data_IF_500292017681
#
_entry.id   IF_500292017681
#
_cell.length_a   1.000
_cell.length_b   1.000
_cell.length_c   1.000
_cell.angle_alpha   90.00
_cell.angle_beta   90.00
_cell.angle_gamma   90.00
#
_symmetry.space_group_name_H-M   'P 1'
#
loop_
_entity.id
_entity.type
_entity.pdbx_description
1 polymer ?
#
# COMPACT_ATOMS: atom_id res chain seq x y z
N UNK A 1 -30.00 -3.36 28.02
CA UNK A 1 -28.84 -3.41 29.43
C UNK A 1 -27.61 -3.20 28.81
N UNK A 2 -27.66 -4.11 27.23
CA UNK A 2 -26.15 -4.07 26.21
C UNK A 2 -25.74 -3.11 25.75
N UNK A 3 -26.61 -2.23 25.65
CA UNK A 3 -25.92 -0.76 24.87
C UNK A 3 -25.12 -0.22 25.69
N UNK A 4 -25.65 -0.03 27.38
CA UNK A 4 -25.24 0.98 28.03
C UNK A 4 -23.86 0.05 28.53
N UNK A 5 -23.99 -1.22 28.92
CA UNK A 5 -22.79 -1.93 28.97
C UNK A 5 -21.46 -1.94 28.37
N UNK A 6 -21.87 -2.02 26.71
CA UNK A 6 -21.35 -1.73 25.58
C UNK A 6 -20.52 -0.59 25.55
N UNK A 7 -21.11 0.42 25.58
CA UNK A 7 -20.59 2.21 25.72
C UNK A 7 -19.38 2.38 27.03
N UNK A 8 -19.78 2.09 27.95
CA UNK A 8 -19.17 1.83 29.43
C UNK A 8 -18.01 0.80 29.01
N UNK A 9 -18.12 -0.37 28.53
CA UNK A 9 -16.92 -1.19 28.23
C UNK A 9 -15.84 -1.11 27.23
N UNK A 10 -16.74 -0.49 26.14
CA UNK A 10 -15.57 -0.10 24.98
C UNK A 10 -15.21 1.49 24.61
N UNK A 11 -15.91 2.41 25.72
CA UNK A 11 -15.55 3.44 25.73
C UNK A 11 -15.90 4.37 24.33
N UNK A 12 -17.24 3.81 23.74
CA UNK A 12 -17.62 4.12 22.67
C UNK A 12 -18.71 5.21 23.09
N UNK A 13 -19.19 6.40 22.08
CA UNK A 13 -20.42 7.14 22.23
C UNK A 13 -21.70 6.09 21.75
N UNK A 14 -22.75 6.41 22.85
CA UNK A 14 -24.05 5.91 22.68
C UNK A 14 -24.73 5.46 21.08
N UNK A 15 -24.36 6.75 20.31
CA UNK A 15 -24.88 6.59 19.25
C UNK A 15 -23.97 5.82 18.51
N UNK A 16 -22.52 6.11 18.30
CA UNK A 16 -21.78 4.86 17.59
C UNK A 16 -22.60 3.41 17.63
N UNK A 17 -22.19 3.06 18.86
CA UNK A 17 -22.75 1.72 19.40
C UNK A 17 -24.46 1.63 18.67
N UNK A 18 -25.46 2.09 18.81
CA UNK A 18 -26.77 1.97 18.36
C UNK A 18 -26.67 2.05 16.67
N UNK A 19 -25.80 2.58 15.77
CA UNK A 19 -25.66 2.88 14.57
C UNK A 19 -25.28 1.31 14.11
N UNK A 20 -23.55 0.50 14.81
CA UNK A 20 -23.51 -0.45 14.67
C UNK A 20 -24.47 -1.79 14.74
N UNK A 21 -25.23 -1.51 16.21
CA UNK A 21 -26.29 -2.65 16.26
C UNK A 21 -27.61 -2.74 15.39
N UNK A 22 -27.70 -1.30 14.77
CA UNK A 22 -28.61 -1.82 14.00
C UNK A 22 -28.03 -2.07 12.54
N UNK A 23 -26.99 -1.42 12.13
CA UNK A 23 -26.12 -2.38 11.29
C UNK A 23 -26.44 -3.55 10.87
N UNK A 24 -25.87 -4.34 12.06
CA UNK A 24 -25.41 -6.00 12.70
C UNK A 24 -26.60 -6.31 13.89
N UNK A 25 -27.60 -6.76 13.35
CA UNK A 25 -28.11 -6.63 14.87
C UNK A 25 -28.21 -7.92 15.71
N UNK A 26 -26.45 -8.44 14.96
CA UNK A 26 -26.98 -10.56 15.99
C UNK A 26 -25.86 -9.71 17.02
N UNK A 27 -24.88 -8.13 16.62
CA UNK A 27 -23.97 -7.77 17.97
C UNK A 27 -24.96 -7.86 19.36
N UNK A 28 -26.37 -7.94 18.79
CA UNK A 28 -26.94 -7.83 20.55
C UNK A 28 -26.98 -8.93 21.26
N UNK A 29 -26.88 -10.27 20.72
CA UNK A 29 -26.66 -11.48 21.27
C UNK A 29 -25.06 -12.05 21.51
N UNK A 30 -24.28 -11.49 20.95
CA UNK A 30 -23.17 -11.55 21.02
C UNK A 30 -22.58 -11.01 22.74
N UNK A 31 -21.16 -12.33 23.20
CA UNK A 31 -20.90 -11.79 24.56
C UNK A 31 -19.98 -10.74 24.47
N UNK A 32 -20.19 -9.64 24.97
CA UNK A 32 -19.51 -8.41 25.24
C UNK A 32 -18.39 -8.49 25.36
N UNK A 33 -18.00 -9.68 26.52
CA UNK A 33 -16.45 -9.96 27.47
C UNK A 33 -15.84 -10.63 26.49
N UNK A 34 -16.28 -11.47 25.32
CA UNK A 34 -15.10 -11.96 24.43
C UNK A 34 -15.22 -11.11 23.19
N UNK A 35 -16.37 -9.81 22.74
CA UNK A 35 -16.06 -8.56 22.19
C UNK A 35 -14.55 -8.17 22.72
N UNK A 36 -14.68 -7.29 23.93
CA UNK A 36 -13.52 -6.87 24.61
C UNK A 36 -12.41 -7.79 24.73
N UNK A 37 -12.44 -9.04 24.91
CA UNK A 37 -11.06 -9.40 24.86
C UNK A 37 -10.33 -9.57 23.21
N UNK A 38 -11.24 -9.42 22.48
CA UNK A 38 -10.84 -9.58 20.72
C UNK A 38 -10.20 -7.95 20.75
N UNK A 39 -10.82 -7.17 21.57
CA UNK A 39 -10.63 -5.76 21.05
C UNK A 39 -9.14 -5.68 21.63
N UNK A 40 -8.68 -5.89 23.11
CA UNK A 40 -7.35 -5.88 23.68
C UNK A 40 -7.21 -6.53 23.41
N UNK A 41 -6.88 -7.73 22.69
CA UNK A 41 -5.71 -8.72 22.02
C UNK A 41 -5.34 -7.91 20.62
N UNK A 42 -6.53 -7.54 20.12
CA UNK A 42 -5.87 -6.65 18.70
C UNK A 42 -4.96 -5.21 18.91
N UNK A 43 -5.63 -4.40 20.20
CA UNK A 43 -4.94 -3.27 20.41
C UNK A 43 -3.82 -3.84 20.76
N UNK A 44 -3.13 -4.64 21.09
CA UNK A 44 -1.91 -4.96 21.66
C UNK A 44 -0.81 -4.69 20.52
N UNK A 45 -1.61 -5.98 19.16
CA UNK A 45 -0.96 -6.38 18.63
C UNK A 45 -0.85 -5.14 17.71
N UNK A 46 -1.71 -4.36 17.08
CA UNK A 46 -1.81 -3.12 16.08
C UNK A 46 -1.20 -1.93 16.64
N UNK A 47 -0.71 -2.01 18.35
CA UNK A 47 -0.17 -0.84 18.87
C UNK A 47 -1.19 0.52 18.64
N UNK A 48 -2.31 0.15 18.36
CA UNK A 48 -3.33 1.42 18.34
C UNK A 48 -4.48 1.63 19.48
N UNK A 49 -4.76 2.77 19.70
CA UNK A 49 -6.01 2.68 21.25
C UNK A 49 -7.23 1.85 20.70
N UNK A 50 -7.56 1.65 22.14
CA UNK A 50 -8.28 0.52 22.00
C UNK A 50 -9.64 1.27 21.53
N UNK A 51 -10.05 1.85 22.29
CA UNK A 51 -11.31 3.04 20.87
C UNK A 51 -11.73 2.94 19.89
N UNK A 52 -9.96 3.30 18.83
CA UNK A 52 -10.23 2.75 17.64
C UNK A 52 -10.65 1.49 16.85
N UNK A 53 -9.70 0.26 18.00
CA UNK A 53 -10.49 -0.88 17.54
C UNK A 53 -11.56 -1.67 17.63
N UNK A 54 -12.19 -1.01 18.97
CA UNK A 54 -13.55 -1.20 19.22
C UNK A 54 -14.68 -0.21 18.15
N UNK A 55 -14.41 0.55 17.75
CA UNK A 55 -15.01 1.40 16.47
C UNK A 55 -14.97 0.36 15.31
N UNK A 56 -13.96 0.06 14.95
CA UNK A 56 -13.52 -0.55 13.61
C UNK A 56 -14.46 -1.69 13.82
N UNK A 57 -14.20 -2.91 15.13
CA UNK A 57 -14.76 -4.41 14.93
C UNK A 57 -16.21 -4.13 15.33
N UNK A 58 -16.84 -2.99 15.84
CA UNK A 58 -18.59 -2.57 15.60
C UNK A 58 -18.88 -2.49 14.10
N UNK A 59 -18.16 -1.83 13.84
CA UNK A 59 -18.83 -1.34 12.17
C UNK A 59 -18.35 -2.34 11.52
N UNK A 60 -17.37 -3.17 11.33
CA UNK A 60 -16.79 -4.52 10.30
C UNK A 60 -16.95 -5.41 11.40
N UNK A 61 -17.98 -6.55 11.71
CA UNK A 61 -18.17 -7.69 12.74
C UNK A 61 -17.12 -8.59 12.31
N UNK A 62 -16.88 -8.79 11.06
CA UNK A 62 -15.91 -9.62 10.48
C UNK A 62 -14.41 -9.86 10.95
N UNK A 63 -14.18 -9.02 11.49
CA UNK A 63 -12.84 -8.51 12.44
C UNK A 63 -12.65 -9.34 13.66
N UNK A 64 -13.95 -9.71 14.52
CA UNK A 64 -13.77 -9.91 16.15
C UNK A 64 -13.78 -11.64 15.18
N UNK A 65 -13.31 -12.34 14.38
CA UNK A 65 -13.75 -13.41 13.70
C UNK A 65 -12.22 -13.83 13.91
N UNK A 66 -11.16 -12.86 13.87
CA UNK A 66 -10.06 -12.74 13.21
C UNK A 66 -8.78 -12.95 14.34
N UNK A 67 -7.96 -13.91 13.84
CA UNK A 67 -7.01 -14.03 15.23
C UNK A 67 -5.76 -13.31 15.10
N UNK A 68 -5.69 -12.54 16.55
CA UNK A 68 -4.84 -11.13 16.26
C UNK A 68 -3.48 -11.65 15.59
N UNK A 69 -2.70 -12.49 15.89
CA UNK A 69 -1.36 -13.15 15.41
C UNK A 69 -1.22 -12.83 13.83
N UNK A 70 -2.53 -13.65 13.59
CA UNK A 70 -2.76 -13.61 11.83
C UNK A 70 -3.26 -12.05 10.91
N UNK A 71 -3.86 -11.43 12.12
CA UNK A 71 -3.94 -10.19 11.33
C UNK A 71 -2.86 -9.49 11.22
N UNK A 72 -1.55 -9.43 12.10
CA UNK A 72 -0.65 -8.70 12.30
C UNK A 72 0.52 -8.71 11.12
N UNK A 73 0.28 -10.52 11.19
CA UNK A 73 1.17 -11.51 10.32
C UNK A 73 1.11 -10.75 8.86
N UNK A 74 -0.50 -10.74 8.44
CA UNK A 74 -1.15 -10.37 7.38
C UNK A 74 -0.66 -9.15 7.06
N UNK A 75 -0.53 -7.93 7.78
CA UNK A 75 -0.44 -6.24 7.73
C UNK A 75 0.90 -6.10 7.61
N UNK A 76 2.03 -6.98 8.35
CA UNK A 76 3.83 -6.83 8.45
C UNK A 76 4.01 -7.73 6.66
N UNK A 77 3.38 -8.53 6.44
CA UNK A 77 3.40 -9.15 5.25
C UNK A 77 3.21 -8.00 4.08
N UNK A 78 2.20 -7.39 4.10
CA UNK A 78 2.05 -6.02 3.30
C UNK A 78 2.63 -5.02 3.34
N UNK A 79 2.89 -4.47 4.37
CA UNK A 79 3.97 -3.44 4.75
C UNK A 79 5.31 -3.78 4.37
N UNK A 80 5.79 -5.01 4.19
CA UNK A 80 6.92 -5.51 3.57
C UNK A 80 7.43 -5.57 2.27
N UNK A 81 6.32 -6.09 1.50
CA UNK A 81 6.20 -6.21 0.42
C UNK A 81 5.87 -4.92 -0.46
N UNK A 82 5.09 -4.11 -0.13
CA UNK A 82 4.62 -2.38 -0.24
C UNK A 82 5.87 -1.67 -0.34
N UNK A 83 6.35 -1.57 0.65
CA UNK A 83 7.42 -0.66 1.35
C UNK A 83 6.91 0.18 2.09
N UNK A 84 5.53 -0.32 2.61
CA UNK A 84 4.31 1.04 3.19
C UNK A 84 5.22 0.89 4.74
N UNK A 85 4.88 2.12 5.28
CA UNK A 85 4.74 1.65 6.91
C UNK A 85 3.87 1.18 7.36
N UNK A 86 4.29 0.32 8.19
CA UNK A 86 3.49 -0.54 9.27
C UNK A 86 2.57 -0.01 10.00
N UNK A 87 2.90 1.46 10.15
CA UNK A 87 1.44 2.83 10.73
C UNK A 87 0.42 2.66 10.12
N UNK A 88 0.87 3.36 8.71
CA UNK A 88 -0.04 3.65 7.73
C UNK A 88 -0.91 2.28 7.12
N UNK A 89 -0.05 0.94 7.02
CA UNK A 89 -1.20 -0.06 6.88
C UNK A 89 -2.09 -0.47 7.93
N UNK A 90 -1.26 -0.16 9.31
CA UNK A 90 -2.77 -0.38 9.98
C UNK A 90 -3.77 1.06 10.03
N UNK A 91 -3.39 1.88 9.48
CA UNK A 91 -4.38 3.56 9.87
C UNK A 91 -5.71 2.98 8.68
N UNK A 92 -4.48 2.39 7.35
CA UNK A 92 -5.34 1.96 6.48
C UNK A 92 -6.52 1.31 6.37
N UNK A 93 -6.00 0.07 7.16
CA UNK A 93 -6.74 -1.51 7.89
C UNK A 93 -7.80 -0.87 8.72
N UNK A 94 -7.80 -0.04 9.65
CA UNK A 94 -9.05 0.37 10.89
C UNK A 94 -9.71 1.40 9.78
N UNK A 95 -9.40 2.45 8.90
CA UNK A 95 -10.39 2.68 8.02
C UNK A 95 -11.01 1.90 6.80
N UNK A 96 -10.57 0.68 6.47
CA UNK A 96 -10.97 -0.09 5.41
C UNK A 96 -10.43 -1.33 5.91
N UNK A 97 -11.67 -1.92 7.16
CA UNK A 97 -11.68 -3.24 7.96
C UNK A 97 -11.74 -4.30 6.56
N UNK A 98 -11.89 -4.38 5.47
CA UNK A 98 -11.95 -5.14 4.49
C UNK A 98 -10.40 -5.79 4.09
N UNK A 99 -9.47 -4.52 4.64
CA UNK A 99 -8.15 -5.15 4.42
C UNK A 99 -7.11 -5.69 5.01
N UNK A 100 -8.40 -6.81 6.67
CA UNK A 100 -7.73 -7.74 7.60
C UNK A 100 -8.50 -8.91 7.03
N UNK A 101 -9.22 -8.96 6.07
CA UNK A 101 -9.75 -10.19 5.94
C UNK A 101 -9.28 -10.60 3.89
N UNK A 102 -9.22 -9.53 3.25
CA UNK A 102 -9.13 -9.72 1.95
C UNK A 102 -7.43 -10.59 1.92
N UNK A 103 -7.48 -11.40 0.40
CA UNK A 103 -5.99 -12.11 0.45
C UNK A 103 -4.85 -11.10 0.28
N UNK A 104 -4.00 -11.26 1.42
CA UNK A 104 -2.45 -10.18 1.01
C UNK A 104 -2.29 -10.00 -0.27
N UNK A 105 -2.12 -11.11 -1.07
CA UNK A 105 -1.43 -10.79 -2.71
C UNK A 105 -2.46 -10.62 -3.53
N UNK A 106 -4.08 -9.97 -3.12
CA UNK A 106 -4.90 -9.20 -4.12
C UNK A 106 -4.74 -7.82 -3.81
N UNK A 107 -4.39 -7.95 -2.48
CA UNK A 107 -3.91 -6.37 -1.93
C UNK A 107 -2.40 -6.13 -2.12
N UNK A 108 -1.49 -6.81 -3.03
CA UNK A 108 -0.02 -6.58 -3.06
C UNK A 108 -0.42 -6.19 -5.04
N UNK A 109 -1.36 -6.57 -5.16
CA UNK A 109 -1.49 -6.34 -6.87
C UNK A 109 -2.78 -5.04 -6.82
N UNK A 110 -3.35 -4.78 -6.03
CA UNK A 110 -4.12 -3.69 -6.23
C UNK A 110 -3.24 -2.65 -5.79
N UNK A 111 -2.04 -2.46 -4.85
CA UNK A 111 -1.38 -1.61 -4.78
C UNK A 111 -0.18 -0.86 -5.87
N UNK A 112 0.30 -2.33 -6.56
CA UNK A 112 0.93 -2.21 -7.78
C UNK A 112 0.16 -1.44 -8.81
N UNK A 113 -1.17 -1.99 -8.94
CA UNK A 113 -2.30 -0.88 -9.72
C UNK A 113 -1.98 0.61 -9.87
N UNK A 114 -2.21 1.08 -8.24
CA UNK A 114 -2.09 2.52 -7.97
C UNK A 114 -0.97 2.66 -7.94
N UNK A 115 0.40 2.56 -7.80
CA UNK A 115 1.79 3.01 -8.16
C UNK A 115 1.58 2.72 -9.56
N UNK A 116 1.18 2.11 -10.06
CA UNK A 116 0.83 2.39 -12.03
C UNK A 116 0.33 3.43 -12.23
N UNK A 117 -0.41 3.75 -11.71
CA UNK A 117 -1.62 4.94 -11.98
C UNK A 117 -1.00 5.99 -11.70
N UNK A 118 -0.16 6.48 -10.60
CA UNK A 118 0.23 7.40 -10.36
C UNK A 118 1.64 7.79 -10.58
N UNK A 119 2.59 6.90 -11.24
CA UNK A 119 3.54 7.41 -12.03
C UNK A 119 3.72 8.33 -13.02
N UNK A 120 4.75 8.94 -13.87
CA UNK A 120 4.85 9.98 -14.63
C UNK A 120 3.72 9.21 -15.60
N UNK A 121 3.82 8.43 -15.85
CA UNK A 121 2.85 8.05 -17.29
C UNK A 121 1.23 7.81 -16.96
N UNK A 122 1.02 8.08 -15.76
CA UNK A 122 -0.69 8.82 -15.35
C UNK A 122 -0.83 10.14 -15.23
N UNK A 123 0.36 11.02 -14.92
CA UNK A 123 0.06 12.60 -15.11
C UNK A 123 -0.14 13.29 -16.49
N UNK A 124 0.33 12.65 -16.97
CA UNK A 124 0.64 12.86 -18.42
C UNK A 124 -0.64 12.43 -19.49
N UNK A 125 -1.84 12.40 -19.15
CA UNK A 125 -3.15 12.30 -20.34
C UNK A 125 -3.31 12.98 -21.47
N UNK A 126 -1.92 12.73 -21.75
CA UNK A 126 -1.96 13.53 -23.28
C UNK A 126 -0.22 13.12 -23.95
N UNK A 127 -0.44 12.57 -24.93
CA UNK A 127 0.86 12.25 -25.99
C UNK A 127 1.94 11.67 -25.61
N UNK A 128 1.47 9.78 -25.51
CA UNK A 128 2.22 9.31 -26.34
C UNK A 128 2.10 7.91 -26.74
N UNK A 129 0.83 7.97 -28.05
CA UNK A 129 0.62 6.58 -28.69
C UNK A 129 1.19 7.04 -29.43
N UNK A 130 2.53 6.39 -29.75
CA UNK A 130 3.47 5.77 -31.05
C UNK A 130 4.63 5.12 -30.73
N UNK A 131 4.33 3.94 -31.34
CA UNK A 131 5.54 2.76 -31.83
C UNK A 131 6.77 2.70 -31.09
N UNK A 132 6.55 1.28 -30.69
CA UNK A 132 8.00 0.46 -30.68
C UNK A 132 7.42 -1.48 -30.97
N UNK A 133 6.57 -1.57 -31.86
CA UNK A 133 6.28 -2.57 -32.42
C UNK A 133 6.80 -2.28 -33.69
N UNK A 134 7.76 -2.76 -33.78
CA UNK A 134 8.70 -3.07 -35.37
C UNK A 134 9.47 -3.42 -35.07
N UNK A 135 10.28 -4.66 -35.65
CA UNK A 135 11.52 -4.71 -36.49
C UNK A 135 12.93 -5.66 -35.45
N UNK A 136 12.86 -6.84 -36.16
CA UNK A 136 14.19 -7.68 -36.72
C UNK A 136 15.08 -7.86 -35.33
N UNK A 137 15.68 -8.98 -35.25
CA UNK A 137 16.02 -10.17 -35.96
C UNK A 137 17.39 -10.26 -36.42
N UNK A 138 18.15 -10.30 -35.54
CA UNK A 138 19.55 -10.65 -36.05
C UNK A 138 20.44 -12.10 -35.34
N UNK A 139 20.44 -13.30 -36.63
CA UNK A 139 21.18 -14.36 -35.93
C UNK A 139 22.76 -13.96 -36.17
N UNK A 140 23.05 -15.12 -35.65
CA UNK A 140 24.95 -15.27 -35.54
C UNK A 140 25.53 -15.50 -34.70
N UNK A 141 25.31 -17.25 -33.87
CA UNK A 141 26.56 -18.41 -34.44
C UNK A 141 27.66 -17.07 -34.80
N UNK A 142 28.78 -18.25 -34.25
CA UNK A 142 30.23 -17.53 -34.55
C UNK A 142 31.27 -18.29 -33.43
N UNK A 143 31.65 -19.82 -34.07
CA UNK A 143 32.53 -20.40 -33.11
C UNK A 143 33.97 -19.83 -33.44
N UNK A 144 35.09 -19.84 -32.78
CA UNK A 144 36.13 -19.81 -32.75
C UNK A 144 37.22 -19.75 -31.65
N UNK A 145 37.79 -20.68 -30.79
CA UNK A 145 39.11 -21.41 -30.67
C UNK A 145 40.11 -20.42 -30.33
N UNK A 146 40.66 -20.40 -29.52
CA UNK A 146 42.13 -20.64 -29.15
C UNK A 146 42.87 -19.00 -28.30
N UNK A 147 44.05 -19.70 -27.56
CA UNK A 147 45.15 -18.96 -27.06
C UNK A 147 44.95 -18.04 -26.25
N UNK A 148 45.63 -18.42 -25.17
CA UNK A 148 47.10 -19.19 -24.56
C UNK A 148 47.49 -17.41 -23.69
N UNK A 149 48.29 -18.11 -22.36
CA UNK A 149 49.30 -17.67 -22.14
C UNK A 149 48.88 -16.28 -20.92
N UNK A 150 49.54 -16.53 -19.62
CA UNK A 150 50.28 -15.88 -18.15
C UNK A 150 51.27 -14.84 -19.06
N UNK A 151 51.15 -13.91 -18.31
CA UNK A 151 52.52 -13.11 -17.52
C UNK A 151 52.12 -11.98 -16.75
N UNK A 152 53.38 -12.06 -15.58
CA UNK A 152 53.22 -11.47 -14.51
C UNK A 152 53.42 -10.03 -14.65
N UNK A 153 53.07 -9.27 -13.24
CA UNK A 153 53.16 -8.08 -13.08
C UNK A 153 54.49 -7.15 -12.85
N UNK A 154 54.73 -5.94 -13.57
CA UNK A 154 55.76 -4.99 -12.77
C UNK A 154 55.25 -3.79 -13.46
N UNK A 155 55.22 -2.81 -12.02
CA UNK A 155 55.67 -1.39 -12.27
C UNK A 155 55.49 -0.26 -12.80
N UNK A 156 54.48 0.64 -12.29
CA UNK A 156 54.96 2.21 -12.07
C UNK A 156 54.56 3.47 -13.02
N UNK A 157 53.87 4.29 -12.64
CA UNK A 157 53.97 5.73 -12.71
C UNK A 157 53.17 6.29 -13.83
N UNK A 158 51.94 7.55 -13.22
CA UNK A 158 51.42 8.16 -13.82
C UNK A 158 50.11 8.58 -13.18
N UNK A 159 50.59 10.02 -12.60
CA UNK A 159 49.69 10.53 -11.74
C UNK A 159 48.66 11.67 -12.73
N UNK A 160 47.37 12.07 -12.38
CA UNK A 160 47.00 13.72 -12.96
C UNK A 160 45.53 13.08 -13.59
N UNK A 161 44.68 13.72 -12.80
CA UNK A 161 43.59 13.98 -12.94
C UNK A 161 42.02 13.55 -13.01
N UNK A 162 40.88 13.89 -12.83
CA UNK A 162 39.92 13.74 -13.16
C UNK A 162 39.11 12.99 -12.83
N UNK A 163 38.45 13.44 -11.01
CA UNK A 163 37.44 14.06 -10.94
C UNK A 163 36.45 14.45 -11.94
N UNK A 164 35.15 14.16 -11.80
CA UNK A 164 34.44 13.21 -10.40
C UNK A 164 32.90 14.12 -11.16
N UNK A 165 32.09 12.89 -12.38
CA UNK A 165 30.83 12.96 -12.07
C UNK A 165 30.52 11.82 -12.85
N UNK A 166 30.22 11.04 -11.78
CA UNK A 166 29.12 9.39 -11.61
C UNK A 166 28.28 9.83 -10.54
N UNK A 167 28.13 10.79 -9.56
CA UNK A 167 26.94 10.88 -8.41
C UNK A 167 25.74 11.32 -8.64
N UNK A 168 25.40 12.05 -10.01
CA UNK A 168 23.87 12.49 -9.60
C UNK A 168 23.00 12.15 -10.61
N UNK A 169 23.08 10.44 -10.71
CA UNK A 169 22.13 9.88 -11.68
C UNK A 169 21.56 8.89 -11.17
N UNK A 170 22.51 8.59 -9.71
CA UNK A 170 21.99 7.64 -8.68
C UNK A 170 20.94 8.27 -7.50
N UNK A 171 20.99 9.46 -7.41
CA UNK A 171 20.39 10.31 -6.26
C UNK A 171 19.32 11.33 -7.12
N UNK A 172 19.27 11.41 -8.37
CA UNK A 172 18.10 11.69 -9.33
C UNK A 172 16.88 10.64 -9.01
N UNK A 173 17.20 9.22 -9.79
CA UNK A 173 16.48 8.33 -9.52
C UNK A 173 15.72 7.79 -7.84
N UNK A 174 16.49 7.96 -7.11
CA UNK A 174 16.15 7.84 -5.67
C UNK A 174 14.70 8.89 -5.15
N UNK A 175 15.19 10.31 -5.67
CA UNK A 175 14.27 11.52 -5.13
C UNK A 175 13.03 10.89 -6.58
N UNK A 176 13.12 11.04 -7.52
CA UNK A 176 11.67 10.42 -8.20
C UNK A 176 10.80 9.13 -7.88
N UNK A 177 11.20 8.43 -7.08
CA UNK A 177 10.73 7.05 -6.67
C UNK A 177 10.38 7.54 -4.98
N UNK A 178 10.85 8.38 -4.70
CA UNK A 178 10.05 8.57 -3.08
C UNK A 178 9.16 9.79 -3.17
N UNK A 179 9.12 10.49 -4.54
CA UNK A 179 8.37 11.35 -4.68
C UNK A 179 6.95 10.38 -5.01
N UNK A 180 6.82 9.27 -6.06
CA UNK A 180 6.26 8.64 -6.47
C UNK A 180 5.49 7.59 -5.59
N UNK A 181 6.29 7.52 -4.27
CA UNK A 181 5.87 6.68 -3.29
C UNK A 181 4.89 7.37 -2.61
N UNK A 182 5.33 9.15 -2.57
CA UNK A 182 4.81 9.90 -1.49
C UNK A 182 3.39 9.78 -1.99
N UNK A 183 3.44 10.09 -3.12
CA UNK A 183 2.38 9.97 -4.76
C UNK A 183 1.36 9.09 -3.89
N UNK A 184 1.74 7.88 -4.25
CA UNK A 184 0.94 6.82 -3.72
C UNK A 184 -0.26 6.26 -2.52
N UNK A 185 1.38 6.98 -1.25
CA UNK A 185 0.50 6.95 0.10
C UNK A 185 -0.41 7.45 0.03
N UNK A 186 -0.04 9.18 -0.19
CA UNK A 186 -1.33 10.14 0.04
C UNK A 186 -2.78 9.82 -1.10
N UNK A 187 -2.57 9.57 -2.29
CA UNK A 187 -4.28 8.44 -2.56
C UNK A 187 -4.85 7.51 -1.25
N UNK A 188 -3.82 6.93 -1.33
CA UNK A 188 -4.36 5.46 -0.35
C UNK A 188 -4.58 6.25 0.83
N UNK A 189 -4.18 6.72 1.64
CA UNK A 189 -4.75 7.66 2.64
C UNK A 189 -6.18 8.53 2.39
N UNK A 190 -6.48 9.01 1.27
CA UNK A 190 -7.34 9.25 1.21
C UNK A 190 -8.53 8.37 0.62
N UNK A 191 -8.31 7.28 0.25
CA UNK A 191 -8.69 6.65 -0.52
C UNK A 191 -8.30 4.73 0.07
N UNK A 192 -8.26 4.52 0.91
CA UNK A 192 -7.70 3.30 1.23
C UNK A 192 -8.95 1.91 0.51
N UNK A 193 -9.62 2.08 0.21
CA UNK A 193 -10.79 1.16 -0.24
C UNK A 193 -10.16 0.77 -2.00
N UNK A 194 -9.16 1.33 -2.55
CA UNK A 194 -8.76 1.12 -3.77
C UNK A 194 -8.02 -0.40 -3.46
N UNK A 195 -7.08 -0.22 -2.31
CA UNK A 195 -6.52 -1.85 -2.05
C UNK A 195 -7.47 -3.21 -1.85
N UNK A 196 -8.69 -2.97 -1.65
CA UNK A 196 -9.89 -4.30 -1.90
C UNK A 196 -10.53 -4.18 -3.11
N UNK A 197 -9.87 -3.01 -4.30
CA UNK A 197 -10.73 -3.00 -5.69
C UNK A 197 -10.29 -3.75 -7.00
N UNK A 198 -10.82 -4.48 -7.36
CA UNK A 198 -10.41 -4.57 -8.75
C UNK A 198 -9.22 -3.63 -9.85
N UNK A 199 -8.29 -4.10 -11.03
CA UNK A 199 -7.75 -3.35 -11.59
C UNK A 199 -8.52 -2.16 -12.45
N UNK A 200 -9.50 -2.47 -12.82
CA UNK A 200 -10.45 -1.86 -13.67
C UNK A 200 -11.42 -1.12 -13.22
N UNK A 201 -11.41 -1.14 -11.87
CA UNK A 201 -12.15 -0.21 -11.20
C UNK A 201 -11.42 1.14 -10.40
N UNK A 202 -10.49 0.44 -9.53
CA UNK A 202 -8.73 1.31 -9.95
C UNK A 202 -8.62 2.53 -11.02
N UNK A 203 -8.38 1.84 -11.84
CA UNK A 203 -8.28 3.19 -13.17
C UNK A 203 -9.56 3.72 -13.27
N UNK A 204 -10.84 3.28 -12.94
CA UNK A 204 -11.90 4.40 -13.08
C UNK A 204 -12.20 5.32 -12.04
N UNK A 205 -11.74 4.63 -10.82
CA UNK A 205 -11.68 5.81 -9.89
C UNK A 205 -10.28 6.99 -9.61
N UNK A 206 -9.27 6.51 -10.16
CA UNK A 206 -8.07 7.28 -10.33
C UNK A 206 -8.76 8.03 -11.61
N UNK A 207 -8.99 7.78 -12.82
CA UNK A 207 -9.12 8.36 -13.69
C UNK A 207 -10.59 9.78 -13.40
N UNK A 208 -11.61 9.53 -12.63
CA UNK A 208 -12.76 9.92 -12.17
C UNK A 208 -12.03 11.04 -11.19
N UNK A 209 -10.87 10.99 -10.14
CA UNK A 209 -10.38 11.64 -8.89
C UNK A 209 -9.38 13.23 -9.09
N UNK A 210 -8.46 12.18 -10.18
CA UNK A 210 -7.89 12.88 -10.71
C UNK A 210 -7.83 14.46 -12.05
N UNK A 211 -9.59 14.05 -12.63
CA UNK A 211 -10.01 14.86 -12.95
C UNK A 211 -10.83 15.83 -12.57
N UNK A 212 -11.54 15.67 -11.59
CA UNK A 212 -11.57 16.79 -10.42
C UNK A 212 -10.84 17.74 -9.42
N UNK A 213 -9.60 17.83 -9.34
CA UNK A 213 -8.54 18.32 -9.06
C UNK A 213 -7.92 19.19 -10.44
N UNK A 214 -7.96 18.66 -11.39
CA UNK A 214 -7.34 19.32 -12.25
C UNK A 214 -8.65 20.62 -13.02
N UNK A 215 -10.18 20.41 -12.80
CA UNK A 215 -11.22 21.23 -13.31
C UNK A 215 -11.24 22.54 -11.66
N UNK A 216 -10.56 22.10 -11.13
CA UNK A 216 -10.38 23.00 -9.75
C UNK A 216 -9.34 24.06 -9.69
N UNK A 217 -8.37 23.49 -10.40
CA UNK A 217 -6.84 24.03 -11.04
C UNK A 217 -7.14 24.83 -12.24
N UNK A 218 -8.24 25.02 -13.00
CA UNK A 218 -8.54 25.57 -14.58
C UNK A 218 -9.28 26.33 -14.24
N UNK A 219 -10.15 26.61 -13.03
CA UNK A 219 -11.51 27.21 -12.46
C UNK A 219 -11.21 28.41 -11.85
N UNK A 220 -9.92 29.12 -11.24
CA UNK A 220 -9.31 30.10 -10.27
C UNK A 220 -8.57 31.30 -11.15
#
# INVERSE_FOLDING_TARGET
MWLKSATSLLGLAPEEVQVCCRRHPWLLLADLQIIKTVVVAMTRVLSVPEVQVARTALANPDMLELEPMDAMEHLLYISSTTDMPYDDVVQMALGCPQLLTTQPRDVVRAWADVRSMCGPRGADGQASVSAAGAAAGSRGRGEGSRSGSESQAAMSGGAIGSRGDEGDAEDEEADADADLQAAVLEALRRRPELLVMRSEEIRREMAAGFGAAGAQAAGA
#
